data_IF_841133837098
#
_entry.id   IF_841133837098
#
_cell.length_a   1.000
_cell.length_b   1.000
_cell.length_c   1.000
_cell.angle_alpha   90.00
_cell.angle_beta   90.00
_cell.angle_gamma   90.00
#
_symmetry.space_group_name_H-M   'P 1'
#
loop_
_entity.id
_entity.type
_entity.pdbx_description
1 polymer ?
#
# COMPACT_ATOMS: atom_id res chain seq x y z
N UNK A 1 2.36 -21.72 6.49
CA UNK A 1 3.63 -21.37 6.66
C UNK A 1 4.20 -20.07 7.46
N UNK A 2 5.34 -20.26 7.79
CA UNK A 2 6.18 -19.38 9.16
C UNK A 2 6.86 -18.41 8.30
N UNK A 3 6.03 -16.95 8.49
CA UNK A 3 6.96 -16.14 7.98
C UNK A 3 7.63 -15.31 9.07
N UNK A 4 9.02 -14.76 8.92
CA UNK A 4 9.84 -13.93 9.84
C UNK A 4 10.08 -12.51 9.30
N UNK A 5 9.41 -11.88 10.17
CA UNK A 5 9.65 -10.42 9.66
C UNK A 5 10.86 -9.77 10.58
N UNK A 6 11.82 -8.88 10.02
CA UNK A 6 12.76 -8.29 11.00
C UNK A 6 12.43 -6.84 10.84
N UNK A 7 12.23 -6.22 12.21
CA UNK A 7 12.51 -4.91 12.37
C UNK A 7 13.87 -4.40 12.77
N UNK A 8 14.62 -4.55 11.72
CA UNK A 8 16.01 -4.00 11.67
C UNK A 8 16.21 -2.53 11.95
N UNK A 9 17.23 -2.14 13.19
CA UNK A 9 17.57 -0.93 13.43
C UNK A 9 19.15 -0.75 12.85
N UNK A 10 18.52 0.13 12.21
CA UNK A 10 20.25 0.91 11.14
C UNK A 10 21.10 2.07 11.81
N UNK A 11 20.49 2.43 12.72
CA UNK A 11 20.88 3.61 13.64
C UNK A 11 21.92 2.98 14.56
N UNK A 12 22.07 1.75 14.90
CA UNK A 12 23.59 1.17 15.61
C UNK A 12 24.85 1.41 14.52
N UNK A 13 26.00 1.16 15.48
CA UNK A 13 26.95 1.27 14.90
C UNK A 13 27.60 -0.34 14.05
N UNK A 14 28.03 -0.13 13.12
CA UNK A 14 28.40 -1.16 11.74
C UNK A 14 28.68 -2.35 12.94
N UNK A 15 29.54 -2.58 13.45
CA UNK A 15 29.90 -3.65 14.43
C UNK A 15 28.65 -4.25 14.96
N UNK A 16 27.85 -3.74 15.66
CA UNK A 16 26.39 -3.82 16.47
C UNK A 16 25.39 -4.49 15.07
N UNK A 17 25.75 -3.46 14.38
CA UNK A 17 24.55 -3.85 13.05
C UNK A 17 25.02 -5.22 12.82
N UNK A 18 26.27 -5.86 12.25
CA UNK A 18 26.73 -7.07 11.78
C UNK A 18 26.24 -8.14 13.03
N UNK A 19 26.67 -8.10 13.90
CA UNK A 19 26.03 -9.07 15.16
C UNK A 19 24.27 -9.60 15.24
N UNK A 20 23.77 -8.30 15.06
CA UNK A 20 22.31 -7.92 15.18
C UNK A 20 21.69 -8.93 13.80
N UNK A 21 22.36 -8.57 12.44
CA UNK A 21 22.05 -9.58 11.34
C UNK A 21 22.73 -10.94 11.10
N UNK A 22 23.33 -10.98 11.66
CA UNK A 22 23.39 -13.02 11.96
C UNK A 22 22.85 -13.39 13.65
N UNK A 23 22.27 -12.63 14.03
CA UNK A 23 21.78 -13.45 15.25
C UNK A 23 20.00 -13.46 14.38
N UNK A 24 19.63 -12.40 13.68
CA UNK A 24 18.72 -12.69 13.42
C UNK A 24 18.36 -13.91 12.24
N UNK A 25 19.37 -13.79 11.61
CA UNK A 25 20.04 -15.09 10.94
C UNK A 25 19.85 -16.30 11.66
N UNK A 26 20.70 -16.59 12.52
CA UNK A 26 19.96 -17.72 13.42
C UNK A 26 18.98 -17.43 14.21
N UNK A 27 18.39 -16.65 14.41
CA UNK A 27 16.32 -17.07 15.16
C UNK A 27 15.62 -17.23 14.20
N UNK A 28 15.68 -16.81 12.76
CA UNK A 28 14.92 -17.24 11.84
C UNK A 28 15.08 -19.06 11.93
N UNK A 29 16.54 -19.58 11.62
CA UNK A 29 17.06 -20.89 11.18
C UNK A 29 16.33 -21.75 12.50
N UNK A 30 16.78 -21.02 13.85
CA UNK A 30 16.52 -21.99 14.95
C UNK A 30 14.61 -21.76 15.03
N UNK A 31 14.22 -20.87 14.62
CA UNK A 31 12.53 -20.68 14.78
C UNK A 31 12.20 -21.28 13.71
N UNK A 32 12.98 -22.05 12.72
CA UNK A 32 12.16 -22.89 11.89
C UNK A 32 11.13 -21.93 10.65
N UNK A 33 11.76 -21.02 10.65
CA UNK A 33 10.79 -19.73 9.55
C UNK A 33 10.81 -19.98 8.43
N UNK A 34 10.02 -20.38 7.47
CA UNK A 34 9.88 -21.03 5.85
C UNK A 34 10.23 -19.55 5.23
N UNK A 35 9.94 -18.26 5.92
CA UNK A 35 10.23 -17.10 4.79
C UNK A 35 11.18 -16.15 5.64
N UNK A 36 11.75 -15.72 5.60
CA UNK A 36 12.52 -14.39 6.61
C UNK A 36 12.26 -13.05 5.49
N UNK A 37 12.10 -11.72 5.95
CA UNK A 37 11.61 -10.91 5.46
C UNK A 37 12.72 -9.72 5.85
N UNK A 38 13.26 -8.73 5.42
CA UNK A 38 14.06 -7.86 5.29
C UNK A 38 13.38 -6.87 5.36
N UNK A 39 13.60 -5.47 5.97
CA UNK A 39 12.42 -3.72 5.62
C UNK A 39 13.34 -2.99 4.17
N UNK A 40 12.64 -2.74 4.11
CA UNK A 40 13.43 -1.45 2.70
C UNK A 40 14.51 -0.93 3.09
N UNK A 41 15.81 -0.59 2.37
CA UNK A 41 17.06 -0.16 2.27
C UNK A 41 17.67 -1.49 3.86
N UNK A 42 17.58 -2.63 3.40
CA UNK A 42 17.91 -3.13 5.17
C UNK A 42 19.35 -3.23 4.90
N UNK A 43 19.76 -2.91 5.95
CA UNK A 43 21.18 -3.05 6.26
C UNK A 43 21.98 -4.71 6.18
N UNK A 44 22.81 -4.49 5.46
CA UNK A 44 23.62 -6.49 5.59
C UNK A 44 25.15 -6.41 5.37
N UNK A 45 25.88 -7.56 6.06
CA UNK A 45 27.40 -7.09 6.16
C UNK A 45 27.63 -6.97 4.91
N UNK A 46 27.27 -7.33 3.48
CA UNK A 46 27.66 -7.32 2.04
C UNK A 46 26.92 -5.55 1.43
N UNK A 47 27.05 -4.57 2.25
CA UNK A 47 26.01 -3.50 2.14
C UNK A 47 27.42 -2.72 0.86
N UNK A 48 28.61 -2.80 1.08
CA UNK A 48 29.36 -1.90 0.23
C UNK A 48 29.66 -2.78 -1.43
N UNK A 49 29.77 -4.32 -1.43
CA UNK A 49 28.91 -5.34 -2.73
C UNK A 49 27.72 -4.97 -3.06
N UNK A 50 26.91 -4.93 -2.18
CA UNK A 50 25.33 -4.58 -3.20
C UNK A 50 24.94 -3.34 -4.07
N UNK A 51 25.60 -2.02 -2.85
CA UNK A 51 25.34 -0.79 -3.73
C UNK A 51 25.81 -0.92 -5.22
N UNK A 52 27.23 -1.35 -5.10
CA UNK A 52 27.84 -1.52 -6.36
C UNK A 52 27.56 -2.27 -7.25
N UNK A 53 26.38 -3.01 -7.17
CA UNK A 53 25.77 -4.28 -8.03
C UNK A 53 24.42 -3.47 -8.80
N UNK A 54 24.48 -2.68 -10.20
CA UNK A 54 23.32 -2.32 -10.63
C UNK A 54 22.23 -3.17 -10.68
N UNK A 55 20.82 -3.54 -10.14
CA UNK A 55 19.87 -4.08 -10.81
C UNK A 55 19.60 -4.09 -11.94
N UNK A 56 19.63 -3.16 -12.74
CA UNK A 56 19.06 -2.80 -13.73
C UNK A 56 19.76 -2.49 -15.23
N UNK A 57 19.96 -2.38 -16.34
CA UNK A 57 20.87 -1.91 -17.29
C UNK A 57 20.64 -0.44 -17.09
N UNK A 58 21.94 0.24 -16.92
CA UNK A 58 22.57 1.83 -16.98
C UNK A 58 23.13 1.72 -18.76
N UNK A 59 22.95 3.26 -18.78
CA UNK A 59 24.03 3.93 -19.76
C UNK A 59 25.39 3.76 -19.61
N UNK A 60 25.88 2.89 -19.88
CA UNK A 60 27.27 2.20 -20.03
C UNK A 60 27.45 1.42 -18.86
N UNK A 61 26.53 0.85 -17.84
CA UNK A 61 26.41 -0.02 -17.20
C UNK A 61 25.50 -1.44 -17.41
N UNK A 62 26.33 -3.26 -17.32
CA UNK A 62 25.06 -3.91 -16.98
C UNK A 62 24.60 -4.34 -15.50
N UNK A 63 23.65 -4.38 -15.80
CA UNK A 63 22.93 -5.40 -14.91
C UNK A 63 23.33 -6.32 -14.53
N UNK A 64 23.81 -6.07 -12.84
CA UNK A 64 24.85 -7.41 -11.74
C UNK A 64 23.97 -8.42 -11.18
N UNK A 65 22.18 -8.60 -11.64
CA UNK A 65 21.55 -9.50 -11.19
C UNK A 65 21.80 -11.18 -10.49
N UNK A 66 22.56 -11.66 -11.25
CA UNK A 66 23.49 -13.05 -10.69
C UNK A 66 24.51 -12.97 -9.98
N UNK A 67 25.18 -11.65 -9.67
CA UNK A 67 25.89 -11.59 -8.26
C UNK A 67 25.49 -10.80 -7.03
N UNK A 68 23.53 -10.42 -7.10
CA UNK A 68 23.10 -10.06 -6.45
C UNK A 68 22.69 -11.51 -6.00
N UNK A 69 22.25 -12.13 -6.84
CA UNK A 69 21.14 -13.35 -6.39
C UNK A 69 21.99 -14.32 -6.15
N UNK A 70 23.19 -14.61 -5.94
CA UNK A 70 24.39 -14.83 -5.26
C UNK A 70 24.64 -14.90 -4.02
N UNK A 71 25.08 -13.84 -3.09
CA UNK A 71 24.58 -13.01 -2.22
C UNK A 71 23.72 -13.11 -1.48
N UNK A 72 22.80 -12.81 -1.83
CA UNK A 72 20.82 -12.62 -1.23
C UNK A 72 21.10 -14.64 -1.33
N UNK A 73 21.27 -15.91 -2.26
CA UNK A 73 21.33 -17.15 -1.87
C UNK A 73 22.28 -17.23 -0.68
N UNK A 74 23.40 -17.02 -0.59
CA UNK A 74 24.41 -16.80 0.48
C UNK A 74 23.75 -16.93 2.11
N UNK A 75 22.81 -15.64 2.28
CA UNK A 75 21.98 -14.99 2.99
C UNK A 75 20.84 -16.66 3.56
N UNK A 76 19.89 -16.22 2.55
CA UNK A 76 18.90 -17.77 2.19
C UNK A 76 19.57 -18.94 2.85
N UNK A 77 20.47 -19.39 2.50
CA UNK A 77 21.13 -20.71 2.69
C UNK A 77 21.82 -19.99 4.42
N UNK A 78 22.40 -19.46 4.97
CA UNK A 78 22.61 -19.13 6.37
C UNK A 78 21.34 -18.64 7.50
N UNK A 79 20.40 -18.32 6.77
CA UNK A 79 19.35 -18.44 7.45
C UNK A 79 18.42 -19.55 7.59
N UNK A 80 18.96 -20.48 6.62
CA UNK A 80 18.53 -21.86 6.06
C UNK A 80 16.77 -22.06 5.89
N UNK A 81 16.32 -20.94 5.01
CA UNK A 81 15.03 -20.28 4.70
C UNK A 81 14.70 -19.46 3.25
N UNK A 82 13.58 -19.75 2.69
CA UNK A 82 13.39 -18.34 1.27
C UNK A 82 13.92 -16.86 2.23
N UNK A 83 14.46 -16.29 1.72
CA UNK A 83 14.68 -14.88 2.25
C UNK A 83 14.20 -13.87 0.76
N UNK A 84 13.34 -12.90 1.44
CA UNK A 84 13.68 -11.58 0.84
C UNK A 84 13.85 -10.45 1.22
N UNK A 85 14.72 -9.88 0.49
CA UNK A 85 16.13 -9.04 0.75
C UNK A 85 15.61 -7.66 0.03
N UNK A 86 15.53 -6.39 0.91
CA UNK A 86 15.27 -5.08 -0.11
C UNK A 86 15.90 -4.16 0.32
N UNK A 87 16.58 -3.71 -0.72
CA UNK A 87 17.93 -3.11 -0.80
C UNK A 87 17.61 -1.66 -2.21
N UNK A 88 18.72 -1.06 -2.36
CA UNK A 88 18.94 -0.18 -3.37
C UNK A 88 20.04 0.24 -3.86
N UNK A 89 20.40 0.06 -5.24
CA UNK A 89 21.69 -0.34 -5.76
C UNK A 89 22.40 1.38 -5.99
N UNK A 90 23.38 1.59 -5.85
CA UNK A 90 23.92 3.80 -6.30
C UNK A 90 23.26 4.29 -7.54
N UNK A 91 22.99 3.40 -8.19
CA UNK A 91 21.89 3.76 -9.56
C UNK A 91 20.69 4.66 -9.01
N UNK A 92 20.33 4.49 -7.51
CA UNK A 92 19.41 4.77 -6.89
C UNK A 92 17.77 3.73 -7.11
N UNK A 93 17.62 2.80 -7.90
CA UNK A 93 16.61 1.79 -7.93
C UNK A 93 16.81 1.01 -6.68
N UNK A 94 15.22 1.16 -6.50
CA UNK A 94 14.83 0.12 -5.03
C UNK A 94 13.93 -1.23 -5.52
N UNK A 95 14.66 -1.98 -4.77
CA UNK A 95 14.08 -3.56 -5.24
C UNK A 95 13.89 -4.62 -3.86
N UNK A 96 13.43 -5.56 -4.19
CA UNK A 96 13.08 -6.77 -3.24
C UNK A 96 13.15 -7.55 -4.07
N UNK A 97 14.17 -8.36 -3.27
CA UNK A 97 14.64 -9.93 -3.97
C UNK A 97 14.25 -10.72 -3.38
N UNK A 98 13.52 -11.71 -3.44
CA UNK A 98 13.35 -13.45 -2.95
C UNK A 98 14.21 -14.04 -3.82
N UNK A 99 14.93 -15.44 -3.03
CA UNK A 99 15.37 -15.97 -3.25
C UNK A 99 15.25 -17.34 -2.27
N UNK A 100 14.70 -18.41 -2.45
CA UNK A 100 14.79 -19.58 -2.35
C UNK A 100 15.87 -20.81 -2.64
N UNK A 101 17.22 -21.01 -2.24
CA UNK A 101 17.70 -22.45 -2.67
C UNK A 101 17.26 -23.43 -1.98
N UNK A 102 16.49 -23.56 -1.46
CA UNK A 102 15.57 -24.90 -1.39
C UNK A 102 14.20 -25.19 -1.78
N UNK A 103 14.12 -24.54 -3.16
CA UNK A 103 12.84 -24.59 -3.73
C UNK A 103 12.42 -26.27 -4.32
N UNK A 104 11.49 -26.60 -4.02
CA UNK A 104 10.59 -27.34 -4.25
C UNK A 104 10.26 -27.34 -5.83
N UNK A 105 9.96 -28.68 -6.42
CA UNK A 105 9.16 -28.72 -8.06
C UNK A 105 7.91 -27.43 -7.96
N UNK A 106 7.96 -26.60 -8.55
CA UNK A 106 7.29 -25.65 -8.81
C UNK A 106 7.24 -25.02 -7.74
N UNK A 107 8.18 -24.56 -7.07
CA UNK A 107 8.42 -23.26 -6.08
C UNK A 107 9.20 -22.12 -7.22
N UNK A 108 9.11 -21.42 -6.68
CA UNK A 108 9.87 -19.63 -7.17
C UNK A 108 10.93 -20.34 -6.81
N UNK A 109 12.32 -20.23 -7.45
CA UNK A 109 13.57 -20.06 -7.03
C UNK A 109 13.96 -18.49 -6.65
N UNK A 110 14.18 -17.94 -7.30
CA UNK A 110 14.41 -16.53 -7.55
C UNK A 110 13.13 -15.30 -7.99
N UNK A 111 13.21 -14.58 -7.63
CA UNK A 111 12.01 -13.18 -8.41
C UNK A 111 12.87 -12.29 -7.44
N UNK A 112 12.54 -10.93 -8.46
CA UNK A 112 12.71 -9.63 -8.00
C UNK A 112 11.67 -8.59 -8.40
N UNK A 113 11.28 -7.65 -7.49
CA UNK A 113 9.85 -6.33 -7.66
C UNK A 113 10.88 -5.30 -7.37
N UNK A 114 10.83 -4.60 -8.50
CA UNK A 114 11.21 -2.82 -8.11
C UNK A 114 10.38 -1.88 -7.91
N UNK A 115 10.69 -1.26 -6.79
CA UNK A 115 10.16 -0.19 -6.34
C UNK A 115 9.52 0.79 -7.92
N UNK A 116 7.83 0.90 -7.50
CA UNK A 116 7.60 2.25 -8.63
C UNK A 116 7.10 3.74 -8.11
N UNK A 117 7.12 3.98 -7.17
CA UNK A 117 6.98 5.35 -6.42
C UNK A 117 7.61 5.28 -5.18
N UNK A 118 7.87 6.93 -5.40
CA UNK A 118 8.79 8.00 -3.70
C UNK A 118 10.20 6.71 -4.13
N UNK A 119 10.53 6.96 -5.30
CA UNK A 119 12.48 6.35 -6.05
C UNK A 119 13.06 7.22 -6.63
N UNK A 120 14.79 7.39 -6.89
CA UNK A 120 14.60 8.32 -7.51
C UNK A 120 15.01 7.25 -8.96
N UNK A 121 15.22 6.15 -8.86
CA UNK A 121 14.85 5.37 -10.08
C UNK A 121 13.79 4.20 -9.81
N UNK A 122 12.43 4.29 -10.79
CA UNK A 122 11.00 3.49 -10.92
C UNK A 122 11.54 2.28 -12.07
N UNK A 123 10.41 1.28 -11.64
CA UNK A 123 9.63 0.20 -12.51
C UNK A 123 9.10 1.05 -14.08
N UNK A 124 8.67 2.33 -13.53
CA UNK A 124 7.66 3.29 -14.43
C UNK A 124 8.88 3.69 -15.04
N UNK A 125 10.15 4.02 -14.89
CA UNK A 125 10.77 4.58 -15.98
C UNK A 125 12.07 3.35 -17.12
N UNK A 126 10.97 2.65 -16.75
CA UNK A 126 11.22 1.13 -17.98
C UNK A 126 10.55 1.55 -19.12
N UNK A 127 11.44 1.24 -20.10
CA UNK A 127 11.02 1.85 -21.40
C UNK A 127 9.98 0.32 -21.87
N UNK A 128 10.04 -0.08 -21.53
CA UNK A 128 9.41 -1.69 -21.95
C UNK A 128 8.42 -2.02 -20.75
N UNK A 129 7.71 -1.06 -19.95
CA UNK A 129 7.49 -1.15 -18.49
C UNK A 129 6.21 -2.19 -19.08
N UNK A 130 5.11 -1.93 -20.13
CA UNK A 130 4.29 -2.99 -20.65
C UNK A 130 3.71 -3.98 -20.80
N UNK A 131 5.22 -4.63 -20.99
CA UNK A 131 5.92 -5.92 -21.26
C UNK A 131 5.97 -6.60 -20.10
N UNK A 132 6.80 -5.73 -19.07
CA UNK A 132 6.48 -6.58 -17.83
C UNK A 132 5.98 -6.51 -16.76
N UNK A 133 4.78 -5.66 -17.14
CA UNK A 133 3.59 -5.79 -15.79
C UNK A 133 3.40 -7.34 -15.40
N UNK A 134 3.43 -8.22 -16.08
CA UNK A 134 3.31 -9.75 -15.94
C UNK A 134 4.20 -10.36 -14.92
N UNK A 135 5.69 -10.04 -15.69
CA UNK A 135 6.97 -10.19 -14.70
C UNK A 135 7.20 -9.82 -13.24
N UNK A 136 6.72 -8.41 -13.00
CA UNK A 136 6.82 -7.60 -12.10
C UNK A 136 5.37 -7.98 -11.12
N UNK A 137 4.37 -8.39 -11.31
CA UNK A 137 3.15 -8.82 -10.74
C UNK A 137 3.16 -10.16 -10.30
N UNK A 138 3.66 -10.95 -11.09
CA UNK A 138 3.44 -12.79 -11.08
C UNK A 138 4.07 -13.26 -9.56
N UNK A 139 3.20 -13.91 -8.92
CA UNK A 139 3.42 -14.40 -7.39
C UNK A 139 4.35 -14.99 -7.32
N UNK A 140 4.72 -15.10 -6.13
CA UNK A 140 5.94 -15.87 -5.72
C UNK A 140 5.30 -17.15 -4.89
N UNK A 141 6.00 -18.36 -5.20
CA UNK A 141 4.84 -19.31 -5.12
C UNK A 141 6.17 -20.00 -3.85
N UNK A 142 5.47 -20.75 -2.80
CA UNK A 142 6.72 -20.85 -1.70
C UNK A 142 5.40 -22.02 -0.70
N UNK A 143 5.64 -23.47 -0.88
CA UNK A 143 5.03 -24.04 -0.27
C UNK A 143 3.17 -23.94 0.09
N UNK A 144 2.93 -23.73 -1.38
CA UNK A 144 1.65 -23.53 -1.54
C UNK A 144 1.09 -22.54 -1.49
N UNK A 145 1.49 -21.44 -1.52
CA UNK A 145 0.99 -19.94 -1.50
C UNK A 145 1.73 -19.30 -2.44
N UNK A 146 0.81 -18.65 -2.77
CA UNK A 146 0.79 -17.05 -3.78
C UNK A 146 1.29 -15.47 -3.10
N UNK A 147 2.58 -15.57 -3.29
CA UNK A 147 3.18 -14.27 -2.50
C UNK A 147 3.26 -12.70 -3.39
N UNK A 148 2.86 -12.12 -2.65
CA UNK A 148 2.94 -10.10 -3.68
C UNK A 148 4.17 -9.88 -2.76
N UNK A 149 4.91 -8.55 -3.41
CA UNK A 149 5.30 -8.05 -2.86
C UNK A 149 5.21 -6.44 -3.11
N UNK A 150 5.20 -5.36 -2.31
CA UNK A 150 4.85 -4.30 -2.28
C UNK A 150 5.99 -3.59 -1.58
N UNK A 151 7.00 -2.58 -2.32
CA UNK A 151 7.60 -1.66 -1.39
C UNK A 151 7.85 0.01 -1.03
N UNK A 152 7.20 0.03 0.83
CA UNK A 152 6.62 1.06 1.30
C UNK A 152 5.59 1.80 0.74
N UNK A 153 5.95 3.26 -0.08
CA UNK A 153 4.84 4.17 -0.42
C UNK A 153 4.16 3.57 -1.86
N UNK A 154 4.37 2.51 -2.57
CA UNK A 154 3.78 1.25 -3.19
C UNK A 154 2.61 1.11 -2.84
N UNK A 155 2.44 0.76 -1.51
CA UNK A 155 0.95 -0.03 -0.60
C UNK A 155 0.13 1.63 -0.79
N UNK A 156 0.61 2.58 -0.93
CA UNK A 156 -0.71 4.03 -1.07
C UNK A 156 -1.25 3.79 -2.28
N UNK A 157 -0.74 3.33 -3.26
CA UNK A 157 -1.70 3.41 -4.53
C UNK A 157 -2.00 1.85 -4.99
N UNK A 158 -3.06 2.09 -4.58
CA UNK A 158 -3.81 0.76 -4.73
C UNK A 158 -3.37 -0.53 -5.67
N UNK A 159 -3.82 -0.16 -6.94
CA UNK A 159 -3.46 -0.84 -8.61
C UNK A 159 -2.01 -2.06 -8.13
N UNK A 160 -1.10 -1.32 -7.53
CA UNK A 160 -0.46 -2.34 -7.67
C UNK A 160 -0.32 -3.54 -6.76
N UNK A 161 -0.84 -3.40 -5.23
CA UNK A 161 -1.56 -4.63 -4.73
C UNK A 161 -2.95 -5.01 -5.55
N UNK A 162 -3.43 -4.48 -6.30
CA UNK A 162 -4.71 -4.98 -7.06
C UNK A 162 -4.38 -5.92 -8.00
N UNK A 163 -3.42 -5.61 -8.41
CA UNK A 163 -2.58 -7.10 -9.35
C UNK A 163 -2.50 -8.10 -8.53
N UNK A 164 -1.93 -8.04 -7.84
CA UNK A 164 -1.63 -9.31 -6.81
C UNK A 164 -3.05 -9.58 -6.22
N UNK A 165 -3.98 -9.14 -6.15
CA UNK A 165 -5.47 -9.52 -6.05
C UNK A 165 -6.18 -10.20 -6.96
N UNK A 166 -5.98 -9.59 -8.36
CA UNK A 166 -6.18 -10.32 -9.65
C UNK A 166 -5.69 -11.63 -9.76
N UNK A 167 -4.44 -11.84 -9.28
CA UNK A 167 -4.28 -13.53 -9.31
C UNK A 167 -4.04 -14.04 -7.90
N UNK A 168 -5.15 -13.77 -7.06
CA UNK A 168 -5.94 -14.47 -5.36
C UNK A 168 -4.26 -14.86 -5.22
N UNK A 169 -3.68 -13.68 -4.66
CA UNK A 169 -2.59 -14.07 -3.94
C UNK A 169 -3.06 -13.76 -2.39
N UNK A 170 -2.38 -15.19 -1.56
CA UNK A 170 -2.66 -15.56 -0.26
C UNK A 170 -2.15 -14.71 0.52
N UNK A 171 -0.97 -14.03 0.16
CA UNK A 171 0.07 -12.85 0.99
C UNK A 171 0.33 -11.86 0.55
N UNK A 172 0.54 -10.53 0.84
CA UNK A 172 1.32 -9.47 0.42
C UNK A 172 2.19 -8.74 1.38
N UNK A 173 3.47 -8.40 1.23
CA UNK A 173 4.57 -8.61 2.08
C UNK A 173 4.69 -6.71 1.37
N UNK A 174 4.56 -6.02 2.42
CA UNK A 174 5.18 -4.78 2.44
C UNK A 174 6.75 -4.19 3.24
N UNK A 175 7.91 -4.40 2.02
CA UNK A 175 8.79 -3.89 2.89
C UNK A 175 8.78 -2.41 3.04
N UNK A 176 8.84 -1.73 4.24
CA UNK A 176 9.28 0.27 4.51
C UNK A 176 10.39 0.08 5.26
N UNK A 177 11.22 1.08 4.50
CA UNK A 177 12.42 1.40 5.34
C UNK A 177 12.61 2.33 6.33
N UNK A 178 11.75 3.28 6.15
CA UNK A 178 11.52 4.42 7.31
C UNK A 178 10.80 4.54 8.24
N UNK A 179 10.31 5.50 9.48
CA UNK A 179 9.93 5.73 9.68
C UNK A 179 8.24 6.03 9.20
N UNK A 180 7.42 6.03 9.77
CA UNK A 180 6.14 6.40 9.12
C UNK A 180 4.83 6.36 9.92
N UNK A 181 4.04 7.35 9.95
CA UNK A 181 2.84 7.61 10.56
C UNK A 181 1.64 5.91 10.62
N UNK A 182 2.35 5.20 11.80
CA UNK A 182 1.70 3.88 11.75
C UNK A 182 -0.01 3.61 11.60
N UNK A 183 -0.86 4.91 11.99
CA UNK A 183 -2.33 5.38 11.61
C UNK A 183 -2.27 5.03 10.08
N UNK A 184 -1.67 5.87 9.45
CA UNK A 184 -1.84 5.73 8.29
C UNK A 184 -1.46 4.45 6.95
N UNK A 185 -0.29 4.02 7.79
CA UNK A 185 0.26 3.02 7.53
C UNK A 185 -0.96 1.58 7.72
N UNK A 186 -0.93 1.84 9.09
CA UNK A 186 -2.16 0.56 9.46
C UNK A 186 -3.59 0.54 8.29
N UNK A 187 -3.77 1.86 8.43
CA UNK A 187 -5.08 1.82 7.48
C UNK A 187 -4.99 1.83 5.97
N UNK A 188 -3.44 1.60 5.24
CA UNK A 188 -3.40 1.66 3.98
C UNK A 188 -3.24 0.12 3.91
N UNK A 189 -2.80 -0.89 4.67
CA UNK A 189 -2.38 -2.22 4.86
C UNK A 189 -3.78 -3.01 4.84
N UNK A 190 -4.06 -2.48 6.21
CA UNK A 190 -5.74 -3.29 6.10
C UNK A 190 -6.78 -3.25 4.75
N UNK A 191 -6.55 -1.94 4.33
CA UNK A 191 -7.61 -1.62 2.88
C UNK A 191 -6.70 -2.75 2.19
N UNK A 192 -5.41 -2.54 2.07
CA UNK A 192 -4.85 -3.83 1.01
C UNK A 192 -5.53 -5.56 1.41
N UNK A 193 -5.73 -5.91 2.43
CA UNK A 193 -6.07 -6.90 2.75
C UNK A 193 -7.75 -7.41 2.59
N UNK A 194 -8.50 -6.39 2.93
CA UNK A 194 -9.63 -6.53 2.67
C UNK A 194 -10.00 -6.50 1.22
N UNK A 195 -9.80 -5.44 0.25
CA UNK A 195 -9.78 -5.30 -1.23
C UNK A 195 -9.43 -6.17 -1.89
N UNK A 196 -8.02 -6.79 -1.95
CA UNK A 196 -7.41 -7.76 -2.23
C UNK A 196 -7.53 -9.51 -1.08
N UNK A 197 -8.64 -9.46 -0.73
CA UNK A 197 -8.89 -10.62 0.19
C UNK A 197 -7.60 -11.83 0.30
N UNK A 198 -7.27 -10.65 1.04
CA UNK A 198 -5.63 -11.76 1.22
C UNK A 198 -5.02 -11.70 2.61
N UNK A 199 -3.85 -12.48 3.13
CA UNK A 199 -3.36 -11.22 4.30
C UNK A 199 -2.35 -10.72 3.87
N UNK A 200 -1.95 -9.52 4.80
CA UNK A 200 -0.91 -8.56 4.54
C UNK A 200 0.18 -8.22 5.37
N UNK A 201 1.33 -8.34 5.43
CA UNK A 201 2.27 -8.01 6.10
C UNK A 201 2.91 -6.66 6.08
N UNK A 202 3.62 -6.54 7.14
CA UNK A 202 4.50 -5.46 6.87
C UNK A 202 5.68 -5.10 8.05
N UNK A 203 6.72 -4.75 7.16
CA UNK A 203 7.78 -4.43 8.12
C UNK A 203 8.80 -3.46 8.04
N UNK A 204 9.04 -2.99 8.90
CA UNK A 204 9.31 -1.34 9.23
C UNK A 204 11.36 -1.49 9.34
N UNK A 205 12.12 -0.69 9.27
CA UNK A 205 13.36 -0.49 9.96
C UNK A 205 13.47 1.11 10.84
N UNK A 206 14.66 0.88 11.96
CA UNK A 206 14.61 2.63 12.35
C UNK A 206 15.86 2.74 11.47
N UNK A 207 15.62 3.98 10.91
CA UNK A 207 16.55 4.74 9.68
C UNK A 207 17.15 6.38 10.12
N UNK A 208 16.41 6.79 10.77
CA UNK A 208 17.26 8.41 11.44
C UNK A 208 17.05 8.15 12.80
N UNK A 209 18.71 8.31 13.52
CA UNK A 209 18.63 8.40 14.77
C UNK A 209 18.46 9.59 15.26
N UNK A 210 17.81 10.63 14.66
CA UNK A 210 17.49 12.09 15.25
C UNK A 210 15.72 12.32 15.12
N UNK A 211 15.33 11.34 14.16
CA UNK A 211 13.83 11.18 14.33
C UNK A 211 12.99 10.15 15.05
N UNK A 212 12.94 10.26 16.41
CA UNK A 212 12.11 9.63 17.27
C UNK A 212 11.11 9.58 17.08
N UNK A 213 10.32 8.47 15.78
CA UNK A 213 9.28 7.83 15.96
C UNK A 213 9.74 6.61 16.04
N UNK A 214 8.50 5.96 15.94
CA UNK A 214 8.75 4.51 16.46
C UNK A 214 8.52 3.32 15.01
N UNK A 215 9.03 2.38 14.64
CA UNK A 215 9.02 1.83 13.54
C UNK A 215 8.09 0.16 13.91
N UNK A 216 7.47 -0.16 13.30
CA UNK A 216 6.50 -1.22 13.71
C UNK A 216 6.58 -2.54 12.98
N UNK A 217 6.41 -3.70 13.28
CA UNK A 217 5.65 -4.70 12.32
C UNK A 217 3.91 -4.77 12.65
N UNK A 218 3.49 -5.75 12.17
CA UNK A 218 1.83 -5.84 11.93
C UNK A 218 1.43 -6.57 10.78
N UNK A 219 0.60 -6.83 10.70
CA UNK A 219 -0.04 -7.87 9.67
C UNK A 219 -1.62 -7.96 9.75
N UNK A 220 -2.55 -8.25 9.22
CA UNK A 220 -3.76 -8.32 8.78
C UNK A 220 -4.17 -9.67 7.68
N UNK A 221 -5.27 -9.94 8.54
CA UNK A 221 -5.70 -11.42 7.89
C UNK A 221 -6.54 -10.50 6.37
N UNK A 222 -7.11 -11.78 5.64
CA UNK A 222 -8.32 -11.47 4.77
C UNK A 222 -9.38 -10.41 4.92
N UNK A 223 -10.12 -10.66 6.37
CA UNK A 223 -10.97 -9.62 7.05
C UNK A 223 -10.59 -8.29 7.33
N UNK A 224 -9.61 -8.27 7.33
CA UNK A 224 -8.82 -6.66 8.12
C UNK A 224 -8.45 -7.04 9.58
N UNK A 225 -9.01 -8.11 9.75
CA UNK A 225 -8.54 -8.35 11.42
C UNK A 225 -6.98 -8.59 11.48
N UNK A 226 -6.25 -8.14 12.66
CA UNK A 226 -4.56 -7.59 13.22
C UNK A 226 -4.48 -8.97 13.49
N UNK A 227 -3.17 -9.28 12.61
CA UNK A 227 -2.39 -10.91 12.95
C UNK A 227 -1.43 -11.34 13.88
N UNK A 228 -2.04 -12.02 15.15
CA UNK A 228 -1.26 -12.39 15.95
C UNK A 228 0.24 -12.63 15.62
N UNK A 229 1.14 -12.61 16.67
CA UNK A 229 2.91 -12.78 16.22
C UNK A 229 3.29 -13.19 17.46
N UNK A 230 4.54 -14.24 17.23
CA UNK A 230 5.11 -14.25 18.17
C UNK A 230 6.96 -13.60 17.87
N UNK A 231 7.97 -13.31 19.01
CA UNK A 231 8.62 -12.66 18.80
C UNK A 231 9.72 -13.98 18.76
N UNK A 232 10.85 -14.20 18.20
CA UNK A 232 12.07 -15.43 18.20
C UNK A 232 12.91 -15.10 19.34
N UNK A 233 13.38 -15.67 19.84
CA UNK A 233 14.45 -15.84 21.11
C UNK A 233 13.54 -14.78 22.35
N UNK A 234 12.57 -14.05 22.67
CA UNK A 234 12.28 -13.46 23.36
C UNK A 234 11.08 -14.28 23.99
N UNK A 235 11.11 -14.22 25.75
CA UNK A 235 10.06 -14.48 26.51
C UNK A 235 9.54 -13.82 27.02
N UNK A 236 8.01 -13.47 26.36
CA UNK A 236 6.63 -12.40 27.14
C UNK A 236 6.78 -11.14 26.76
N UNK A 237 7.73 -10.67 25.80
CA UNK A 237 6.98 -9.20 25.22
C UNK A 237 6.49 -9.46 24.32
N UNK A 238 5.42 -8.35 23.66
CA UNK A 238 4.54 -8.07 23.41
C UNK A 238 4.47 -7.27 22.28
N UNK A 239 5.12 -6.12 22.29
CA UNK A 239 5.02 -4.58 21.67
C UNK A 239 5.78 -5.16 20.17
N UNK A 240 5.29 -4.76 19.04
CA UNK A 240 5.84 -4.82 17.76
C UNK A 240 6.68 -3.71 17.25
N UNK A 241 7.25 -3.19 18.29
CA UNK A 241 8.28 -2.06 18.05
C UNK A 241 9.50 -2.22 18.61
N UNK A 242 9.83 -3.75 18.84
CA UNK A 242 11.34 -4.42 19.74
C UNK A 242 12.57 -3.87 18.06
N UNK A 243 13.67 -2.97 18.28
CA UNK A 243 14.46 -2.78 17.86
C UNK A 243 15.33 -4.55 17.41
N UNK A 244 15.49 -4.61 16.35
CA UNK A 244 16.45 -5.74 16.07
C UNK A 244 16.01 -7.08 16.37
N UNK A 245 14.54 -7.12 17.03
CA UNK A 245 13.54 -8.13 17.17
C UNK A 245 12.87 -8.61 15.90
N UNK A 246 12.93 -10.06 15.84
CA UNK A 246 12.16 -11.11 14.25
C UNK A 246 10.82 -11.73 15.20
N UNK A 247 9.96 -11.34 14.43
CA UNK A 247 8.35 -11.57 14.53
C UNK A 247 8.32 -12.68 13.63
N UNK A 248 7.12 -13.96 14.09
CA UNK A 248 7.23 -14.86 13.65
C UNK A 248 5.34 -14.76 13.03
N UNK A 249 5.31 -14.65 12.11
CA UNK A 249 3.53 -15.12 12.12
C UNK A 249 3.30 -16.20 11.28
N UNK A 250 2.16 -16.57 11.42
CA UNK A 250 1.32 -18.23 10.72
C UNK A 250 0.35 -17.48 10.10
N UNK A 251 1.09 -18.24 8.49
CA UNK A 251 0.29 -17.16 7.28
C UNK A 251 -0.46 -18.34 7.18
N UNK A 252 -1.65 -19.19 6.68
CA UNK A 252 -2.31 -20.04 5.66
C UNK A 252 -3.10 -19.91 4.52
N UNK A 253 -3.27 -20.29 3.70
CA UNK A 253 -4.14 -20.04 2.38
C UNK A 253 -5.14 -19.28 2.57
N UNK A 254 -5.80 -18.35 1.81
CA UNK A 254 -6.80 -18.36 2.18
C UNK A 254 -8.14 -18.63 1.42
N UNK A 255 -8.58 -19.93 2.04
CA UNK A 255 -9.63 -20.72 1.60
C UNK A 255 -10.72 -19.96 1.67
N UNK A 256 -11.13 -18.43 1.95
CA UNK A 256 -12.04 -18.12 2.22
C UNK A 256 -12.62 -17.42 0.64
N UNK A 257 -13.55 -17.63 0.31
CA UNK A 257 -13.89 -16.91 -1.32
C UNK A 257 -15.15 -15.90 -0.94
N UNK A 258 -15.37 -15.85 0.67
CA UNK A 258 -16.47 -15.33 1.25
C UNK A 258 -15.87 -14.31 2.30
N UNK A 259 -16.12 -13.01 2.94
CA UNK A 259 -15.57 -12.39 3.52
C UNK A 259 -16.55 -12.34 5.06
N UNK A 260 -16.23 -12.68 5.72
CA UNK A 260 -16.70 -12.87 7.42
C UNK A 260 -16.38 -11.75 8.03
N UNK A 261 -17.78 -10.96 8.06
CA UNK A 261 -17.89 -9.55 8.86
C UNK A 261 -17.21 -10.14 10.61
N UNK A 262 -17.73 -11.46 10.77
CA UNK A 262 -17.54 -11.56 12.47
C UNK A 262 -16.18 -11.47 12.32
N UNK A 263 -15.49 -11.88 11.53
CA UNK A 263 -13.83 -12.12 11.54
C UNK A 263 -13.42 -11.02 11.69
N UNK A 264 -13.78 -9.82 10.95
CA UNK A 264 -13.31 -8.72 10.73
C UNK A 264 -13.25 -7.55 11.86
N UNK A 265 -12.05 -7.02 12.26
CA UNK A 265 -12.19 -6.01 13.67
C UNK A 265 -12.50 -5.02 13.22
N UNK A 266 -12.98 -4.02 14.85
CA UNK A 266 -12.99 -2.70 14.21
C UNK A 266 -12.41 -2.13 14.07
N UNK A 267 -12.98 -0.84 13.13
CA UNK A 267 -11.87 0.55 12.93
C UNK A 267 -11.24 0.83 14.11
N UNK A 268 -9.92 0.63 14.40
CA UNK A 268 -9.08 1.41 15.66
C UNK A 268 -9.38 2.81 15.69
N UNK A 269 -9.89 3.75 14.68
CA UNK A 269 -9.79 4.61 14.83
C UNK A 269 -11.24 5.43 14.37
N UNK A 270 -12.63 4.72 14.31
CA UNK A 270 -13.53 4.77 14.09
C UNK A 270 -14.06 6.02 15.14
N UNK A 271 -14.16 6.08 16.22
CA UNK A 271 -14.03 7.27 17.03
C UNK A 271 -13.11 8.14 17.12
N UNK A 272 -12.68 8.74 16.09
CA UNK A 272 -11.91 10.14 15.47
C UNK A 272 -12.83 11.10 15.57
N UNK A 273 -12.47 12.08 16.20
CA UNK A 273 -12.49 13.21 15.88
C UNK A 273 -13.07 13.78 15.42
N UNK A 274 -14.39 14.67 15.26
CA UNK A 274 -15.20 15.14 14.01
C UNK A 274 -14.75 16.67 14.28
N UNK A 275 -14.14 17.01 13.00
CA UNK A 275 -13.89 18.57 13.05
C UNK A 275 -15.21 19.44 11.62
N UNK A 276 -14.93 20.75 12.05
CA UNK A 276 -15.30 21.51 11.26
C UNK A 276 -14.24 22.29 10.46
N UNK A 277 -13.80 22.29 9.28
CA UNK A 277 -13.23 22.52 8.24
C UNK A 277 -13.21 24.16 8.64
N UNK A 278 -12.22 24.63 8.74
CA UNK A 278 -11.56 25.59 9.30
C UNK A 278 -11.99 27.18 8.13
N UNK A 279 -11.77 26.62 6.45
CA UNK A 279 -11.93 27.16 5.22
C UNK A 279 -13.59 25.96 4.25
N UNK A 280 -14.38 26.59 4.14
CA UNK A 280 -15.62 26.21 3.43
C UNK A 280 -16.02 26.74 2.39
N UNK A 281 -15.69 25.90 1.41
CA UNK A 281 -15.47 26.83 -0.37
C UNK A 281 -16.95 26.23 -0.73
N UNK A 282 -17.23 24.84 -0.48
CA UNK A 282 -18.16 24.26 -1.10
C UNK A 282 -19.21 23.38 0.45
N UNK A 283 -20.26 23.30 0.42
CA UNK A 283 -21.40 23.19 1.39
C UNK A 283 -22.49 22.62 0.91
N UNK A 284 -22.69 20.94 1.26
CA UNK A 284 -23.81 20.39 0.78
C UNK A 284 -24.92 19.22 1.66
N UNK A 285 -25.93 19.28 1.94
CA UNK A 285 -26.27 17.91 2.41
C UNK A 285 -26.03 16.89 1.22
N UNK A 286 -25.83 15.74 1.98
CA UNK A 286 -25.64 14.32 1.03
C UNK A 286 -26.74 13.99 0.27
N UNK A 287 -28.10 13.96 0.90
CA UNK A 287 -29.75 14.16 -0.37
C UNK A 287 -29.92 14.88 -1.26
N UNK A 288 -29.05 16.12 -0.66
CA UNK A 288 -29.79 17.31 -1.96
C UNK A 288 -28.41 16.80 -3.11
N UNK A 289 -27.17 17.04 -2.72
CA UNK A 289 -26.44 16.22 -3.55
C UNK A 289 -26.88 15.05 -4.34
N UNK A 290 -27.28 14.54 -4.23
CA UNK A 290 -27.53 13.59 -4.94
C UNK A 290 -29.08 13.32 -5.88
N UNK A 291 -29.81 14.46 -5.47
CA UNK A 291 -30.74 14.26 -5.83
C UNK A 291 -30.25 15.65 -7.19
N UNK A 292 -29.20 16.10 -6.96
CA UNK A 292 -28.96 17.52 -8.46
C UNK A 292 -27.83 16.88 -9.15
N UNK A 293 -26.88 15.68 -8.84
CA UNK A 293 -26.20 15.03 -9.41
C UNK A 293 -26.43 14.90 -10.87
N UNK A 294 -27.53 14.73 -11.09
CA UNK A 294 -28.12 14.51 -12.64
C UNK A 294 -28.15 15.28 -13.29
N UNK A 295 -28.40 17.10 -12.84
CA UNK A 295 -28.37 18.00 -13.54
C UNK A 295 -26.86 18.33 -13.27
N UNK A 296 -25.93 17.79 -13.48
CA UNK A 296 -24.50 18.39 -13.41
C UNK A 296 -23.85 17.97 -14.86
N UNK A 297 -23.30 18.35 -15.68
CA UNK A 297 -22.42 18.05 -16.92
C UNK A 297 -22.37 16.32 -16.39
N UNK A 298 -22.69 15.70 -16.94
CA UNK A 298 -22.49 14.61 -17.19
C UNK A 298 -20.86 14.40 -18.21
N UNK A 299 -20.01 13.82 -17.72
CA UNK A 299 -18.66 13.68 -18.21
C UNK A 299 -18.59 11.98 -19.05
N UNK A 300 -19.03 11.13 -18.49
CA UNK A 300 -19.18 9.74 -18.49
C UNK A 300 -20.05 9.09 -17.24
N UNK A 301 -20.82 7.89 -17.79
CA UNK A 301 -21.30 7.56 -16.51
C UNK A 301 -20.43 7.62 -15.52
N UNK A 302 -21.81 7.55 -13.94
CA UNK A 302 -21.17 7.89 -12.88
C UNK A 302 -19.98 8.70 -13.09
N UNK A 303 -19.67 9.52 -14.28
CA UNK A 303 -18.58 10.81 -13.31
C UNK A 303 -19.36 12.49 -13.93
N UNK A 304 -19.36 13.48 -13.33
CA UNK A 304 -20.23 14.61 -13.16
C UNK A 304 -19.34 15.83 -13.12
N UNK A 305 -19.40 16.73 -13.50
CA UNK A 305 -18.71 18.19 -13.80
C UNK A 305 -19.54 19.28 -12.84
N UNK A 306 -19.49 19.77 -12.04
CA UNK A 306 -20.22 21.06 -11.75
C UNK A 306 -19.17 22.21 -11.47
N UNK A 307 -19.20 23.29 -12.25
CA UNK A 307 -18.65 24.11 -12.59
C UNK A 307 -18.50 25.45 -12.02
N UNK A 308 -17.83 25.50 -10.33
CA UNK A 308 -18.03 26.42 -10.01
C UNK A 308 -16.80 27.91 -9.80
N UNK A 309 -17.17 29.30 -9.85
CA UNK A 309 -16.08 30.32 -10.22
C UNK A 309 -15.21 29.92 -10.99
N UNK A 310 -13.95 29.94 -10.66
CA UNK A 310 -12.74 29.29 -10.96
C UNK A 310 -12.57 27.66 -10.96
N UNK A 311 -13.03 27.33 -10.26
CA UNK A 311 -13.13 25.69 -10.05
C UNK A 311 -14.56 24.64 -10.74
N UNK A 312 -13.00 23.53 -10.98
CA UNK A 312 -14.43 22.38 -11.72
C UNK A 312 -14.55 21.61 -10.30
N UNK A 313 -15.40 21.25 -9.96
CA UNK A 313 -16.11 20.00 -9.25
C UNK A 313 -16.56 18.53 -9.75
N UNK A 314 -15.26 17.78 -9.94
CA UNK A 314 -15.63 16.60 -10.36
C UNK A 314 -15.95 15.53 -9.15
N UNK A 315 -17.15 14.58 -9.76
CA UNK A 315 -18.39 14.17 -9.07
C UNK A 315 -17.44 12.37 -9.34
N UNK A 316 -17.13 12.01 -8.89
CA UNK A 316 -16.90 10.43 -8.83
C UNK A 316 -18.28 9.43 -8.46
N UNK A 317 -19.45 9.26 -8.91
CA UNK A 317 -20.51 8.71 -8.11
C UNK A 317 -20.03 6.74 -8.12
N UNK A 318 -19.74 6.24 -7.21
CA UNK A 318 -19.94 5.25 -6.54
C UNK A 318 -20.93 4.20 -6.03
N UNK A 319 -21.63 3.13 -6.36
CA UNK A 319 -22.44 2.40 -5.88
C UNK A 319 -21.76 1.23 -4.76
N UNK A 320 -22.43 1.64 -3.79
CA UNK A 320 -22.60 0.67 -2.67
C UNK A 320 -20.87 -0.04 -2.37
N UNK A 321 -20.67 -1.21 -2.34
CA UNK A 321 -19.22 -2.06 -2.69
C UNK A 321 -18.48 -1.62 -3.82
N UNK A 322 -18.65 -0.99 -4.86
CA UNK A 322 -17.88 -0.47 -5.94
C UNK A 322 -16.28 0.19 -5.20
N UNK A 323 -16.81 0.94 -3.85
CA UNK A 323 -15.41 1.69 -3.17
C UNK A 323 -14.27 0.75 -2.95
N UNK A 324 -15.06 -0.40 -2.68
CA UNK A 324 -13.85 -1.11 -2.60
C UNK A 324 -13.07 -1.74 -3.48
N UNK A 325 -13.79 -1.42 -4.51
CA UNK A 325 -12.75 -2.16 -6.23
C UNK A 325 -11.49 -1.06 -6.48
N UNK A 326 -9.96 -1.13 -6.16
CA UNK A 326 -9.56 0.66 -6.53
C UNK A 326 -10.08 0.82 -7.80
N UNK A 327 -9.73 -0.05 -8.98
CA UNK A 327 -9.85 -0.14 -11.04
C UNK A 327 -11.25 0.25 -10.70
N UNK A 328 -12.57 0.00 -9.84
CA UNK A 328 -13.86 1.17 -10.48
C UNK A 328 -13.39 2.15 -10.21
N UNK A 329 -12.83 2.55 -8.91
CA UNK A 329 -12.93 3.86 -8.58
C UNK A 329 -11.67 4.68 -9.64
N UNK A 330 -10.62 4.03 -9.94
CA UNK A 330 -9.77 4.87 -10.76
C UNK A 330 -10.03 4.65 -11.90
N UNK A 331 -10.96 3.94 -12.87
CA UNK A 331 -11.44 4.54 -13.72
C UNK A 331 -12.42 5.68 -14.19
N UNK A 332 -13.06 6.01 -12.70
CA UNK A 332 -13.44 7.49 -13.08
C UNK A 332 -12.32 8.92 -12.62
N UNK A 333 -11.35 8.41 -11.89
CA UNK A 333 -10.66 9.33 -11.40
C UNK A 333 -9.15 9.24 -12.71
N UNK A 334 -9.00 8.62 -13.30
CA UNK A 334 -8.38 8.82 -14.30
C UNK A 334 -8.29 9.11 -16.01
N UNK A 335 -9.88 8.71 -15.74
CA UNK A 335 -10.67 8.82 -16.99
C UNK A 335 -9.79 10.06 -18.08
N UNK A 336 -9.51 9.66 -19.27
CA UNK A 336 -9.44 10.82 -20.46
C UNK A 336 -9.74 12.20 -20.85
N UNK A 337 -11.55 12.15 -20.32
CA UNK A 337 -12.24 13.34 -20.77
C UNK A 337 -11.14 14.14 -20.24
N UNK A 338 -11.08 13.72 -18.69
CA UNK A 338 -10.38 14.79 -17.32
C UNK A 338 -9.23 15.47 -17.89
N UNK A 339 -8.77 15.36 -18.43
CA UNK A 339 -7.20 15.72 -19.52
C UNK A 339 -7.60 17.42 -19.68
N UNK A 340 -8.58 17.81 -20.68
CA UNK A 340 -8.70 18.77 -20.78
C UNK A 340 -9.60 19.82 -20.15
N UNK A 341 -9.43 19.58 -18.56
CA UNK A 341 -10.06 20.68 -17.50
C UNK A 341 -9.35 20.83 -16.69
N UNK A 342 -9.15 22.25 -16.53
CA UNK A 342 -8.21 22.93 -15.68
C UNK A 342 -9.03 22.98 -14.53
N UNK A 343 -8.17 22.70 -13.15
CA UNK A 343 -8.49 23.43 -11.73
C UNK A 343 -9.79 22.70 -11.26
N UNK A 344 -9.42 21.18 -11.56
CA UNK A 344 -10.15 20.30 -10.94
C UNK A 344 -9.86 20.34 -9.35
N UNK A 345 -11.01 19.68 -9.20
CA UNK A 345 -11.54 19.15 -7.30
C UNK A 345 -12.70 17.98 -7.14
N UNK A 346 -11.78 16.88 -6.27
CA UNK A 346 -12.12 15.88 -6.40
C UNK A 346 -13.55 15.39 -5.80
N UNK A 347 -14.58 15.12 -5.75
CA UNK A 347 -15.41 14.50 -4.85
C UNK A 347 -16.01 12.62 -5.02
N UNK A 348 -15.41 11.62 -4.23
CA UNK A 348 -16.16 10.63 -4.42
C UNK A 348 -17.24 10.72 -3.79
N UNK A 349 -18.77 10.20 -3.93
CA UNK A 349 -19.62 9.90 -3.65
C UNK A 349 -20.15 8.59 -3.39
N UNK A 350 -20.04 7.80 -2.28
CA UNK A 350 -20.17 6.40 -2.44
C UNK A 350 -21.86 6.37 -1.54
N UNK A 351 -22.53 6.29 -2.57
CA UNK A 351 -24.13 6.06 -2.13
C UNK A 351 -24.86 4.52 -2.26
N UNK A 352 -25.72 4.60 -0.94
CA UNK A 352 -25.74 3.32 -0.26
C UNK A 352 -27.47 3.61 0.03
N UNK A 353 -28.18 2.32 -0.47
CA UNK A 353 -29.86 2.17 0.85
C UNK A 353 -29.26 2.73 2.19
N UNK A 354 -29.46 1.03 2.47
CA UNK A 354 -29.11 0.88 4.00
C UNK A 354 -27.74 0.42 4.13
N UNK A 355 -26.96 1.01 5.33
CA UNK A 355 -25.61 0.47 5.25
C UNK A 355 -25.21 -0.51 6.81
N UNK A 356 -25.19 -1.74 6.53
CA UNK A 356 -25.53 -2.44 7.90
C UNK A 356 -23.96 -1.85 9.15
N UNK A 357 -24.03 -1.37 10.39
CA UNK A 357 -23.44 -1.26 11.25
C UNK A 357 -22.65 -1.99 11.36
N UNK A 358 -22.53 -2.79 11.88
CA UNK A 358 -21.25 -3.78 12.33
C UNK A 358 -20.20 -3.65 10.56
N UNK A 359 -20.92 -3.63 9.44
CA UNK A 359 -20.09 -3.97 7.93
C UNK A 359 -19.47 -2.39 7.75
N UNK A 360 -20.22 -0.94 8.07
CA UNK A 360 -19.70 0.48 8.61
C UNK A 360 -18.33 0.23 9.46
N UNK A 361 -18.67 -0.31 10.71
CA UNK A 361 -17.69 0.00 11.55
C UNK A 361 -16.50 -0.78 11.20
N UNK A 362 -16.51 -2.30 10.92
CA UNK A 362 -15.24 -3.15 10.37
C UNK A 362 -14.73 -2.71 9.27
N UNK A 363 -15.55 -2.32 7.94
CA UNK A 363 -14.70 -2.03 6.65
C UNK A 363 -15.31 -0.99 6.20
N UNK A 364 -15.83 -0.87 6.07
CA UNK A 364 -16.11 0.22 4.85
C UNK A 364 -15.60 2.03 5.46
N UNK A 365 -15.66 2.11 6.81
CA UNK A 365 -15.15 3.62 7.67
C UNK A 365 -13.57 3.19 6.96
N UNK A 366 -12.84 2.27 7.54
CA UNK A 366 -11.20 2.38 7.46
C UNK A 366 -10.95 2.40 5.25
N UNK A 367 -12.17 1.94 4.84
CA UNK A 367 -11.86 2.11 2.96
C UNK A 367 -12.16 3.26 2.65
N UNK A 368 -13.28 4.28 3.32
CA UNK A 368 -13.45 5.29 2.63
C UNK A 368 -12.28 6.31 3.50
N UNK A 369 -11.66 6.42 4.41
CA UNK A 369 -10.68 6.82 4.94
C UNK A 369 -9.60 6.74 4.07
N UNK A 370 -8.95 5.23 3.69
CA UNK A 370 -7.82 5.30 2.33
C UNK A 370 -8.32 5.83 1.17
N UNK A 371 -9.50 5.75 0.48
CA UNK A 371 -9.99 6.34 -0.62
C UNK A 371 -9.16 7.97 -0.58
N UNK A 372 -9.99 8.79 0.71
CA UNK A 372 -9.67 10.37 0.98
C UNK A 372 -8.20 10.32 0.90
N UNK A 373 -7.75 9.54 1.43
CA UNK A 373 -6.07 9.97 1.62
C UNK A 373 -5.47 9.56 0.63
N UNK A 374 -5.50 8.22 -0.09
CA UNK A 374 -4.75 7.76 -1.54
C UNK A 374 -5.28 8.84 -2.32
N UNK A 375 -6.54 9.47 -2.74
CA UNK A 375 -6.80 10.12 -3.59
C UNK A 375 -6.79 11.83 -3.00
N UNK A 376 -6.41 12.16 -2.68
CA UNK A 376 -6.10 13.55 -1.83
C UNK A 376 -7.49 13.87 -2.45
N UNK A 377 -8.73 13.67 -2.11
CA UNK A 377 -10.22 13.78 -2.52
C UNK A 377 -10.83 13.99 -0.94
N UNK A 378 -12.35 14.63 -1.19
CA UNK A 378 -13.62 14.25 0.11
C UNK A 378 -13.92 12.83 -0.38
N UNK A 379 -14.59 11.60 0.75
CA UNK A 379 -15.49 11.02 0.17
C UNK A 379 -17.00 11.24 1.40
N UNK A 380 -17.32 11.21 0.46
CA UNK A 380 -18.73 11.34 0.82
C UNK A 380 -19.63 9.73 1.47
N UNK A 381 -19.86 9.42 2.11
CA UNK A 381 -21.22 8.44 2.18
C UNK A 381 -22.30 8.89 2.79
N UNK A 382 -23.08 8.52 1.56
CA UNK A 382 -24.57 8.73 1.43
C UNK A 382 -25.34 7.44 1.80
N UNK A 383 -26.44 7.30 3.32
CA UNK A 383 -27.33 6.10 3.25
C UNK A 383 -28.55 6.87 4.02
N UNK A 384 -29.45 6.04 4.26
CA UNK A 384 -30.75 6.53 5.12
C UNK A 384 -30.15 6.51 6.64
N UNK A 385 -29.46 5.33 6.93
CA UNK A 385 -28.85 5.26 8.50
C UNK A 385 -27.56 5.89 9.06
N UNK A 386 -26.79 6.22 7.50
CA UNK A 386 -25.62 6.71 8.23
C UNK A 386 -24.76 7.50 7.39
N UNK A 387 -24.23 8.37 7.39
CA UNK A 387 -23.88 9.81 6.37
C UNK A 387 -22.70 10.35 7.52
N UNK A 388 -21.61 9.89 6.45
CA UNK A 388 -20.12 10.45 6.79
C UNK A 388 -19.21 11.35 5.77
N UNK A 389 -18.48 12.29 5.60
CA UNK A 389 -17.51 12.79 5.08
C UNK A 389 -16.07 12.70 5.49
N UNK A 390 -15.11 11.98 4.67
CA UNK A 390 -14.00 12.11 4.83
C UNK A 390 -13.34 13.10 3.92
N UNK A 391 -11.65 13.67 4.79
CA UNK A 391 -11.49 14.60 3.60
C UNK A 391 -9.47 14.55 4.36
N UNK A 392 -9.18 14.81 3.34
CA UNK A 392 -7.39 14.59 3.82
C UNK A 392 -7.21 15.71 5.08
N UNK A 393 -6.50 15.81 5.95
CA UNK A 393 -5.99 17.09 6.45
C UNK A 393 -4.84 17.67 5.93
N UNK A 394 -4.06 18.51 6.37
CA UNK A 394 -2.50 19.15 6.09
C UNK A 394 -1.39 17.86 5.80
N UNK A 395 -1.73 17.26 6.98
CA UNK A 395 -0.59 15.89 7.65
C UNK A 395 -0.73 14.60 6.88
N UNK A 396 -1.73 14.84 5.32
CA UNK A 396 -2.11 13.99 4.50
C UNK A 396 -2.87 12.65 5.28
N UNK A 397 -3.52 13.00 6.92
CA UNK A 397 -4.66 12.24 7.67
C UNK A 397 -5.58 12.29 7.15
N UNK A 398 -6.34 11.25 6.59
CA UNK A 398 -8.20 11.09 6.69
C UNK A 398 -8.42 12.39 8.05
N UNK A 399 -9.37 12.99 7.74
CA UNK A 399 -10.14 13.91 8.32
C UNK A 399 -11.25 13.35 8.52
N UNK A 400 -12.55 13.27 9.36
CA UNK A 400 -13.78 13.17 9.66
C UNK A 400 -14.31 14.54 9.39
N UNK A 401 -15.27 14.78 8.66
CA UNK A 401 -15.75 16.50 8.19
C UNK A 401 -17.17 16.40 9.17
N UNK A 402 -17.23 17.45 10.56
CA UNK A 402 -18.59 17.30 11.20
C UNK A 402 -19.76 17.98 10.47
N UNK A 403 -20.85 17.19 10.33
CA UNK A 403 -21.95 17.99 10.20
C UNK A 403 -22.56 18.82 10.70
N UNK A 404 -22.98 19.75 10.29
CA UNK A 404 -23.44 21.18 10.70
C UNK A 404 -24.66 21.17 10.44
N UNK A 405 -26.09 21.83 10.78
CA UNK A 405 -27.00 21.83 10.15
C UNK A 405 -27.36 21.08 8.84
N UNK A 406 -26.99 19.93 8.86
CA UNK A 406 -27.85 18.40 7.90
C UNK A 406 -26.63 18.70 7.22
N UNK A 407 -25.63 19.58 7.06
CA UNK A 407 -24.90 19.80 5.65
C UNK A 407 -23.40 19.44 6.04
N UNK A 408 -22.79 19.02 5.18
CA UNK A 408 -20.96 19.28 5.29
C UNK A 408 -20.38 20.47 4.59
N UNK A 409 -19.30 21.14 5.10
CA UNK A 409 -18.34 22.08 4.62
C UNK A 409 -17.07 21.22 4.34
N UNK A 410 -17.04 21.46 2.76
CA UNK A 410 -15.61 20.78 2.48
C UNK A 410 -14.54 22.14 2.11
N UNK A 411 -13.29 21.82 2.18
CA UNK A 411 -12.42 22.72 1.65
C UNK A 411 -11.54 22.09 0.51
N UNK A 412 -11.96 22.79 -0.70
CA UNK A 412 -11.39 22.56 -1.94
C UNK A 412 -10.73 22.54 -2.09
N UNK A 413 -9.37 23.28 -1.10
CA UNK A 413 -8.35 23.37 -1.50
C UNK A 413 -7.10 22.12 -1.35
N UNK A 414 -8.08 21.05 -0.70
CA UNK A 414 -7.32 19.75 0.03
C UNK A 414 -8.05 18.54 -0.94
N UNK A 415 -8.86 19.02 -2.03
CA UNK A 415 -9.36 17.97 -2.70
C UNK A 415 -9.08 18.13 -4.32
N UNK A 416 -7.24 18.00 -4.13
CA UNK A 416 -6.84 18.48 -5.56
C UNK A 416 -6.86 17.24 -6.60
N UNK A 417 -7.41 15.97 -6.04
CA UNK A 417 -7.07 14.53 -6.56
C UNK A 417 -6.10 13.51 -6.45
N UNK A 418 -5.95 12.99 -7.87
CA UNK A 418 -4.54 12.47 -8.46
C UNK A 418 -3.74 13.48 -8.86
N UNK A 419 -3.90 14.24 -9.49
CA UNK A 419 -3.01 15.68 -9.47
C UNK A 419 -2.06 15.89 -8.24
N UNK A 420 -2.61 15.62 -7.35
CA UNK A 420 -1.81 16.12 -5.80
C UNK A 420 -0.62 14.79 -5.89
N UNK A 421 -0.83 13.86 -6.05
CA UNK A 421 0.25 12.82 -6.60
C UNK A 421 1.10 12.84 -7.44
N UNK A 422 0.28 12.69 -8.78
CA UNK A 422 1.36 12.83 -9.77
C UNK A 422 2.02 14.46 -10.22
N UNK A 423 3.01 15.17 -9.55
CA UNK A 423 3.59 15.93 -9.51
C UNK A 423 5.33 15.76 -9.41
N UNK A 424 6.19 16.59 -9.60
CA UNK A 424 7.96 16.74 -9.33
C UNK A 424 7.85 16.83 -7.79
N UNK A 425 8.29 15.66 -7.11
CA UNK A 425 8.85 16.12 -5.25
C UNK A 425 9.99 15.76 -5.44
N UNK A 426 10.77 16.45 -5.85
CA UNK A 426 12.52 15.85 -5.41
C UNK A 426 12.41 15.12 -4.55
N UNK A 427 12.00 16.01 -3.21
CA UNK A 427 12.48 15.96 -1.78
C UNK A 427 11.84 13.89 -1.53
N UNK A 428 10.77 13.79 -2.30
CA UNK A 428 10.00 12.21 -1.75
C UNK A 428 10.85 11.24 -2.98
N UNK A 429 10.99 11.76 -4.54
CA UNK A 429 11.54 10.87 -5.17
C UNK A 429 10.02 11.25 -6.28
N UNK A 430 9.21 11.48 -6.62
CA UNK A 430 8.02 11.87 -7.26
C UNK A 430 7.80 11.91 -8.23
N UNK A 431 7.79 11.53 -9.77
CA UNK A 431 7.73 12.30 -11.15
C UNK A 431 6.03 12.37 -11.10
N UNK A 432 6.06 13.32 -11.76
CA UNK A 432 4.32 13.40 -12.84
C UNK A 432 4.56 12.92 -14.51
N UNK A 433 5.62 12.23 -14.91
CA UNK A 433 5.70 11.47 -15.39
C UNK A 433 5.17 10.00 -15.19
N UNK A 434 5.35 9.60 -14.62
CA UNK A 434 4.71 8.06 -13.97
C UNK A 434 3.09 7.87 -13.99
N UNK A 435 2.73 9.17 -13.79
CA UNK A 435 1.53 8.91 -13.94
C UNK A 435 0.68 8.00 -15.43
N UNK A 436 1.20 7.84 -16.58
CA UNK A 436 1.41 7.25 -18.00
C UNK A 436 1.44 6.06 -17.94
N UNK A 437 2.52 5.47 -17.26
CA UNK A 437 2.91 4.15 -17.05
C UNK A 437 1.67 3.35 -15.87
N UNK A 438 1.30 4.86 -14.43
CA UNK A 438 -0.23 4.03 -14.00
C UNK A 438 -1.09 3.97 -14.67
N UNK A 439 -1.21 4.58 -15.60
CA UNK A 439 -2.35 4.26 -16.84
C UNK A 439 -2.54 3.26 -17.49
N UNK A 440 -1.64 2.94 -17.96
CA UNK A 440 -0.90 1.57 -18.53
C UNK A 440 -1.09 0.54 -17.65
N UNK A 441 -1.35 0.81 -16.23
CA UNK A 441 -1.24 -0.77 -15.41
C UNK A 441 -3.25 -0.93 -15.50
N UNK A 442 -3.55 0.63 -15.39
CA UNK A 442 -5.10 0.62 -15.15
C UNK A 442 -5.93 -0.14 -16.23
N UNK A 443 -4.97 -0.02 -17.39
CA UNK A 443 -6.03 -0.70 -18.64
C UNK A 443 -5.39 -2.17 -18.63
N UNK A 444 -4.06 -2.45 -18.37
CA UNK A 444 -4.10 -3.86 -18.38
C UNK A 444 -4.91 -4.51 -17.20
N UNK A 445 -5.10 -4.23 -15.84
CA UNK A 445 -6.09 -4.60 -14.81
C UNK A 445 -7.45 -4.51 -15.65
N UNK A 446 -8.01 -3.55 -16.61
CA UNK A 446 -9.27 -3.93 -16.99
C UNK A 446 -9.45 -4.86 -17.85
N UNK A 447 -8.42 -5.17 -18.47
CA UNK A 447 -8.79 -6.15 -19.45
C UNK A 447 -8.35 -7.30 -18.82
N UNK A 448 -7.48 -7.79 -17.80
CA UNK A 448 -7.48 -8.88 -16.98
C UNK A 448 -8.57 -9.24 -16.41
N UNK A 449 -9.47 -8.30 -15.81
CA UNK A 449 -10.66 -8.58 -14.73
C UNK A 449 -11.91 -8.57 -15.77
N UNK A 450 -11.79 -8.58 -17.26
CA UNK A 450 -12.87 -8.99 -18.34
C UNK A 450 -12.85 -10.17 -18.34
N UNK A 451 -11.37 -11.23 -18.24
CA UNK A 451 -10.74 -12.27 -19.10
C UNK A 451 -11.74 -13.37 -17.33
#
# INVERSE_FOLDING_TARGET
MKVGLFLQDKTINKKTAEKEFYNALKLAKDGKVDLFVFPEHAWTPFDNELNDLPLLNYEGEENKAEEILKIVTDIAKTANCAVILCRADDNGAIYSYYVNPFAKDGETTDKYYIKHVATSVSAFDLQDYEDEIEFFFEPILLNGLKIGQTICYDSTLPLFSRMYGLNKVDLIINSTGGHVDYKKWSYYQKARAIENSCNVLCTMAYFEEGARNQSYVFGYDSNGKKLEYSILGSRGYKDNNINNALYSFEVEANSKDVFDINGAEVDEYLDQAKNINKNIDFCFSPHELLQKIKTFKRIKENLYLLPQKDLNIVICYIKENDILSPESLSNLLYDENLSAITNKRYIIFNDWGIVDHNYYERVLSNILKVRAAENFCAVILNSENIKKCFQVGNNKNAQIVKMCGGKFGIDLSRTTGPEAIWKNKNLIGMRGEWRQNYEVLLRYINDEARK
#
